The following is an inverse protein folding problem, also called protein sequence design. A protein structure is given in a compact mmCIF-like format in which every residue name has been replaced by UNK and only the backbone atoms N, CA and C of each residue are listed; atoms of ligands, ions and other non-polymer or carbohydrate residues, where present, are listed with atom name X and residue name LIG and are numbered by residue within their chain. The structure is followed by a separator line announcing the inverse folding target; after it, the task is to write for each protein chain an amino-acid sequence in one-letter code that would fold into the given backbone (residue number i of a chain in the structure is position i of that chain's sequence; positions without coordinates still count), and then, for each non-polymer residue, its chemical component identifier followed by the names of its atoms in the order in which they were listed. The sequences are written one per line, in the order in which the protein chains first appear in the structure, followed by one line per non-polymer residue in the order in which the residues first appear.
data_IF_436070367866
#
_entry.id   IF_436070367866
#
_cell.length_a   1.000
_cell.length_b   1.000
_cell.length_c   1.000
_cell.angle_alpha   90.00
_cell.angle_beta   90.00
_cell.angle_gamma   90.00
#
_symmetry.space_group_name_H-M   'P 1'
#
loop_
_entity.id
_entity.type
_entity.pdbx_description
1 polymer ?
#
# COMPACT_ATOMS: atom_id res chain seq x y z
N UNK A 1 -11.15 8.98 17.15
CA UNK A 1 -10.04 10.34 16.59
C UNK A 1 -9.53 10.07 15.37
N UNK A 2 -9.03 11.23 14.75
CA UNK A 2 -8.28 11.38 13.52
C UNK A 2 -6.78 10.60 13.58
N UNK A 3 -6.44 9.87 12.48
CA UNK A 3 -4.95 9.37 12.58
C UNK A 3 -4.84 9.09 11.23
N UNK A 4 -3.10 8.56 10.88
CA UNK A 4 -2.75 8.59 9.59
C UNK A 4 -1.92 7.39 9.37
N UNK A 5 -2.46 6.67 8.02
CA UNK A 5 -2.00 5.31 8.13
C UNK A 5 -1.49 5.50 6.87
N UNK A 6 0.46 4.59 6.58
CA UNK A 6 0.90 4.58 5.07
C UNK A 6 1.03 3.27 4.92
N UNK A 7 0.63 2.77 3.72
CA UNK A 7 0.68 1.76 2.87
C UNK A 7 1.62 1.67 1.28
N UNK A 8 2.52 1.22 0.83
CA UNK A 8 3.50 1.07 0.16
C UNK A 8 3.02 -0.69 -0.18
N UNK A 9 2.58 -0.84 -1.52
CA UNK A 9 1.93 -1.57 -1.83
C UNK A 9 1.73 -2.33 -3.53
N UNK A 10 3.32 -1.87 -3.94
CA UNK A 10 3.07 -1.73 -5.84
C UNK A 10 2.72 -0.04 -6.13
N UNK A 11 1.84 -0.26 -7.17
CA UNK A 11 1.07 0.61 -8.32
C UNK A 11 0.23 1.05 -7.07
N UNK A 12 0.34 2.28 -6.73
CA UNK A 12 -0.50 3.20 -5.86
C UNK A 12 -2.15 3.40 -6.57
N UNK A 13 -1.99 3.40 -7.51
CA UNK A 13 -3.48 3.54 -8.30
C UNK A 13 -4.44 2.40 -8.07
N UNK A 14 -3.47 1.19 -7.67
CA UNK A 14 -4.44 0.01 -6.88
C UNK A 14 -4.82 -0.10 -5.90
N UNK A 15 -3.91 0.85 -5.15
CA UNK A 15 -3.99 0.91 -3.73
C UNK A 15 -5.07 1.67 -3.24
N UNK A 16 -5.58 2.77 -3.87
CA UNK A 16 -6.25 3.88 -3.29
C UNK A 16 -7.86 3.66 -3.46
N UNK A 17 -8.39 2.57 -4.08
CA UNK A 17 -9.70 1.72 -4.42
C UNK A 17 -10.28 0.97 -3.45
N UNK A 18 -9.59 0.30 -2.74
CA UNK A 18 -9.33 -0.89 -1.81
C UNK A 18 -10.03 -0.21 -0.67
N UNK A 19 -9.59 1.02 0.02
CA UNK A 19 -9.83 1.90 1.23
C UNK A 19 -10.87 2.67 0.78
N UNK A 20 -11.28 3.53 -0.19
CA UNK A 20 -12.20 4.24 0.02
C UNK A 20 -13.76 4.05 0.21
N UNK A 21 -14.34 2.77 0.26
CA UNK A 21 -15.13 2.09 0.62
C UNK A 21 -16.35 1.64 1.86
N UNK A 22 -14.91 1.94 2.67
CA UNK A 22 -14.90 2.09 4.43
C UNK A 22 -15.52 3.06 5.13
N UNK A 23 -16.56 2.86 5.73
CA UNK A 23 -17.07 4.29 7.20
C UNK A 23 -15.99 4.26 7.86
N UNK A 24 -15.43 5.49 8.30
CA UNK A 24 -14.44 6.40 8.72
C UNK A 24 -12.62 6.55 8.30
N UNK A 25 -13.05 6.00 6.61
CA UNK A 25 -11.88 6.40 5.93
C UNK A 25 -11.98 7.93 5.37
N UNK A 26 -11.84 8.56 5.75
CA UNK A 26 -11.45 10.26 5.51
C UNK A 26 -11.28 10.43 4.48
N UNK A 27 -9.89 10.06 4.07
CA UNK A 27 -9.28 10.46 2.95
C UNK A 27 -8.50 9.38 2.41
N UNK A 28 -7.80 9.42 1.03
CA UNK A 28 -6.79 8.39 0.71
C UNK A 28 -6.28 8.78 -0.83
N UNK A 29 -4.79 9.55 0.11
CA UNK A 29 -4.15 10.00 -1.53
C UNK A 29 -2.97 9.33 -1.94
N UNK A 30 -2.33 9.31 -3.25
CA UNK A 30 -1.35 8.73 -3.66
C UNK A 30 -0.38 9.68 -3.85
N UNK A 31 0.99 8.87 -3.48
CA UNK A 31 2.13 9.68 -2.93
C UNK A 31 3.66 8.71 -2.67
N UNK A 32 5.05 9.59 -2.60
CA UNK A 32 5.99 8.86 -2.38
C UNK A 32 6.39 9.25 -1.20
N UNK A 33 7.33 8.43 -0.45
CA UNK A 33 7.68 7.87 0.59
C UNK A 33 8.83 6.94 1.28
N UNK A 34 9.10 7.05 2.27
CA UNK A 34 10.91 5.93 2.54
C UNK A 34 12.14 6.21 1.73
N UNK A 35 12.02 7.42 0.96
CA UNK A 35 13.38 7.34 0.17
C UNK A 35 13.52 8.80 1.65
N UNK A 36 15.35 9.32 0.82
CA UNK A 36 15.61 10.57 1.14
C UNK A 36 15.27 11.87 0.35
N UNK A 37 15.36 11.42 -0.39
CA UNK A 37 15.06 13.18 -2.11
C UNK A 37 13.62 13.58 -1.47
N UNK A 38 13.88 15.13 -1.04
CA UNK A 38 12.60 16.01 -0.86
C UNK A 38 12.35 16.69 -2.32
N UNK A 39 11.16 16.40 -2.25
CA UNK A 39 10.19 16.91 -3.32
C UNK A 39 9.94 15.78 -4.83
N UNK A 40 10.30 14.42 -4.62
CA UNK A 40 10.52 13.89 -5.87
C UNK A 40 9.65 13.58 -7.01
N UNK A 41 9.35 13.84 -8.37
CA UNK A 41 8.21 13.66 -9.33
C UNK A 41 8.45 12.23 -9.43
N UNK A 42 7.17 12.12 -9.94
CA UNK A 42 6.96 10.62 -10.96
C UNK A 42 8.33 10.28 -11.68
N UNK A 43 8.45 11.00 -12.27
CA UNK A 43 9.79 9.81 -13.01
C UNK A 43 11.26 9.96 -12.30
N UNK A 44 11.33 11.15 -11.33
CA UNK A 44 12.68 10.40 -10.27
C UNK A 44 12.33 9.42 -9.67
N UNK A 45 11.12 9.00 -9.22
CA UNK A 45 10.63 7.78 -8.47
C UNK A 45 11.15 6.34 -9.30
N UNK A 46 10.58 6.48 -10.42
CA UNK A 46 10.48 5.76 -11.28
C UNK A 46 11.51 5.20 -11.49
N UNK A 47 12.78 5.94 -11.73
CA UNK A 47 14.42 5.85 -12.19
C UNK A 47 14.85 5.24 -10.81
N UNK A 48 14.00 4.44 -10.14
CA UNK A 48 14.97 3.91 -8.51
C UNK A 48 16.14 4.21 -7.85
N UNK A 49 16.45 5.74 -7.99
CA UNK A 49 17.48 5.97 -6.96
C UNK A 49 17.24 7.13 -6.04
N UNK A 50 15.63 7.15 -6.06
CA UNK A 50 15.45 7.91 -4.81
C UNK A 50 15.37 7.28 -3.89
N UNK A 51 15.23 5.77 -3.57
CA UNK A 51 14.58 5.31 -1.67
C UNK A 51 13.20 5.15 -2.19
N UNK A 52 12.34 6.13 -2.57
CA UNK A 52 10.75 6.23 -2.35
C UNK A 52 9.98 5.02 -2.69
N UNK A 53 9.13 5.07 -2.28
CA UNK A 53 8.32 3.61 -2.37
C UNK A 53 6.87 4.49 -2.98
N UNK A 54 6.04 4.15 -4.22
CA UNK A 54 4.39 4.50 -4.37
C UNK A 54 4.05 3.63 -2.66
N UNK A 55 3.19 4.93 -2.30
CA UNK A 55 2.56 4.55 -1.28
C UNK A 55 0.94 5.56 -1.17
N UNK A 56 -0.04 5.04 -0.61
CA UNK A 56 -0.71 5.53 0.04
C UNK A 56 -1.10 6.16 1.12
N UNK A 57 -1.56 7.10 1.53
CA UNK A 57 -1.66 7.63 3.27
C UNK A 57 -2.99 7.84 3.14
N UNK A 58 -3.66 7.45 4.32
CA UNK A 58 -5.08 7.06 4.55
C UNK A 58 -5.31 8.18 6.03
N UNK A 59 -6.12 8.85 5.21
CA UNK A 59 -6.48 9.83 7.10
C UNK A 59 -7.92 8.81 7.18
N UNK A 60 -7.72 8.33 8.62
CA UNK A 60 -9.09 7.49 9.01
C UNK A 60 -9.93 8.04 10.76
N UNK A 61 -10.57 7.87 11.18
CA UNK A 61 -11.08 8.15 11.84
C UNK A 61 -11.28 6.70 13.05
N UNK A 62 -10.09 6.66 13.93
CA UNK A 62 -9.94 4.85 14.59
C UNK A 62 -11.33 4.99 15.41
N UNK A 63 -12.36 5.73 15.97
CA UNK A 63 -13.56 5.95 16.55
C UNK A 63 -14.43 4.63 16.02
N UNK A 64 -14.23 4.78 14.21
CA UNK A 64 -15.14 4.01 13.05
C UNK A 64 -14.51 2.91 12.70
N UNK A 65 -13.14 2.80 12.15
CA UNK A 65 -12.43 2.02 11.72
C UNK A 65 -11.47 1.94 12.43
N UNK A 66 -10.83 0.72 12.64
CA UNK A 66 -9.42 0.30 12.93
C UNK A 66 -7.84 0.58 12.42
N UNK A 67 -7.01 0.88 12.74
CA UNK A 67 -5.72 0.48 12.09
C UNK A 67 -5.91 -1.22 12.08
N UNK A 68 -6.01 -1.80 12.50
CA UNK A 68 -6.15 -3.56 12.32
C UNK A 68 -7.13 -3.74 10.97
N UNK A 69 -8.10 -3.37 10.92
CA UNK A 69 -8.78 -3.05 9.87
C UNK A 69 -8.14 -3.10 8.86
N UNK A 70 -7.41 -1.78 8.66
CA UNK A 70 -6.25 -0.96 7.68
C UNK A 70 -5.70 -2.03 6.93
N UNK A 71 -4.92 -2.73 8.15
CA UNK A 71 -4.01 -4.14 7.71
C UNK A 71 -4.43 -4.70 6.94
N UNK A 72 -5.32 -5.64 7.74
CA UNK A 72 -6.31 -6.38 7.44
C UNK A 72 -6.86 -6.42 5.47
N UNK A 73 -7.07 -4.90 5.26
CA UNK A 73 -7.71 -4.66 4.02
C UNK A 73 -6.38 -4.63 3.30
N UNK A 74 -5.01 -4.20 3.47
CA UNK A 74 -3.53 -4.24 3.17
C UNK A 74 -3.11 -5.36 2.59
N UNK A 75 -3.28 -6.40 3.57
CA UNK A 75 -3.01 -7.53 3.16
C UNK A 75 -3.47 -8.22 1.95
N UNK A 76 -4.83 -8.36 1.69
CA UNK A 76 -5.42 -8.48 0.82
C UNK A 76 -5.08 -7.85 -0.79
N UNK A 77 -4.62 -6.65 -0.54
CA UNK A 77 -4.37 -6.36 -1.89
C UNK A 77 -3.30 -6.75 -1.95
N UNK A 78 -1.71 -7.14 -1.64
CA UNK A 78 -0.34 -6.94 -2.15
C UNK A 78 -0.34 -8.70 -2.05
N UNK A 79 0.74 -8.93 -2.80
CA UNK A 79 1.39 -10.18 -2.28
C UNK A 79 2.48 -9.70 -1.49
N UNK A 80 2.30 -10.59 0.22
CA UNK A 80 3.12 -9.77 1.27
C UNK A 80 4.92 -10.77 0.81
N UNK A 81 4.31 -11.75 0.02
CA UNK A 81 5.77 -12.53 -0.01
C UNK A 81 6.63 -12.12 -1.40
N UNK A 82 6.29 -11.20 -1.64
CA UNK A 82 7.19 -10.44 -2.96
C UNK A 82 8.08 -9.10 -2.85
N UNK A 83 9.61 -9.85 -2.66
CA UNK A 83 10.20 -8.82 -2.34
C UNK A 83 11.22 -7.98 -3.20
N UNK A 84 10.64 -7.88 -4.81
CA UNK A 84 11.24 -7.35 -5.90
C UNK A 84 10.19 -6.37 -6.30
N UNK A 85 9.17 -5.94 -5.68
CA UNK A 85 8.16 -5.61 -6.55
C UNK A 85 6.61 -6.21 -6.35
N UNK A 86 5.33 -5.80 -6.81
CA UNK A 86 4.22 -6.12 -6.44
C UNK A 86 3.85 -6.71 -8.17
N UNK A 87 3.48 -7.62 -8.27
CA UNK A 87 3.15 -8.73 -9.18
C UNK A 87 4.07 -8.40 -10.67
N UNK A 88 3.59 -7.63 -11.85
CA UNK A 88 4.21 -7.57 -12.82
C UNK A 88 5.06 -6.25 -12.31
N UNK A 89 4.81 -5.15 -11.31
CA UNK A 89 5.26 -3.88 -11.60
C UNK A 89 6.59 -4.04 -10.59
N UNK A 90 7.80 -4.28 -10.91
CA UNK A 90 9.60 -4.58 -10.42
C UNK A 90 10.17 -2.98 -10.37
N UNK A 91 11.00 -3.23 -9.36
CA UNK A 91 12.01 -2.05 -8.57
C UNK A 91 11.18 -1.92 -6.72
N UNK A 92 12.32 -1.35 -6.41
CA UNK A 92 12.30 -0.41 -4.75
C UNK A 92 10.98 0.47 -4.54
N UNK A 93 10.81 0.84 -5.86
CA UNK A 93 9.72 1.65 -5.94
C UNK A 93 8.13 0.98 -5.60
N UNK A 94 8.25 0.03 -5.83
CA UNK A 94 7.13 -1.21 -6.41
C UNK A 94 6.93 -1.83 -4.75
N UNK A 95 8.17 -1.78 -4.20
CA UNK A 95 8.06 -2.76 -2.87
C UNK A 95 7.07 -2.86 -2.13
N UNK A 96 6.54 -3.86 -1.21
CA UNK A 96 5.60 -3.83 0.08
C UNK A 96 6.11 -2.88 1.33
N UNK A 97 5.60 -2.08 1.90
CA UNK A 97 6.05 -1.77 3.47
C UNK A 97 4.66 -1.20 4.03
N UNK A 98 4.91 -1.34 4.96
CA UNK A 98 3.95 -0.63 6.13
C UNK A 98 4.82 0.49 6.78
N UNK A 99 4.54 1.56 6.63
CA UNK A 99 5.22 2.81 7.14
C UNK A 99 3.95 3.11 8.57
N UNK A 100 4.80 3.00 9.90
CA UNK A 100 3.86 2.90 10.72
C UNK A 100 4.26 4.77 11.55
N UNK A 101 2.92 5.53 12.11
CA UNK A 101 3.05 6.96 12.90
C UNK A 101 3.11 6.88 14.20
N UNK A 102 3.02 5.58 14.76
CA UNK A 102 3.23 5.33 16.20
C UNK A 102 3.59 4.22 16.57
N UNK A 103 4.07 4.06 18.23
CA UNK A 103 4.55 2.62 19.12
C UNK A 103 3.26 1.72 18.04
N UNK A 104 2.19 1.87 18.68
CA UNK A 104 0.85 1.31 18.68
C UNK A 104 0.77 0.65 17.30
N UNK A 105 0.78 1.67 16.13
CA UNK A 105 0.51 1.44 15.10
C UNK A 105 1.67 0.07 14.59
N UNK A 106 3.19 0.33 14.96
CA UNK A 106 4.12 -0.50 14.79
C UNK A 106 4.00 -2.33 15.57
N UNK A 107 3.49 -1.96 16.61
CA UNK A 107 2.79 -3.51 17.76
C UNK A 107 2.09 -4.19 16.48
N UNK A 108 0.79 -3.55 16.14
CA UNK A 108 -0.31 -3.84 15.62
C UNK A 108 0.60 -4.39 14.17
N UNK A 109 0.79 -3.59 13.63
CA UNK A 109 1.32 -4.29 12.13
C UNK A 109 2.43 -5.33 12.37
N UNK A 110 3.39 -5.38 13.34
CA UNK A 110 4.26 -6.24 13.48
C UNK A 110 3.55 -7.66 13.86
N UNK A 111 2.04 -7.26 14.89
CA UNK A 111 1.72 -8.90 15.09
C UNK A 111 0.71 -9.53 13.93
N UNK A 112 0.10 -8.34 13.14
CA UNK A 112 -0.70 -8.25 12.04
C UNK A 112 0.23 -9.55 10.98
N UNK A 113 2.04 -9.08 11.17
CA UNK A 113 2.53 -9.84 10.24
C UNK A 113 2.52 -11.31 10.73
N UNK A 114 2.62 -11.51 11.92
CA UNK A 114 2.99 -12.31 12.62
C UNK A 114 2.06 -13.64 12.39
N UNK A 115 0.70 -13.02 12.52
CA UNK A 115 -0.44 -13.18 12.71
C UNK A 115 -0.68 -14.38 10.58
N UNK A 116 -0.35 -13.53 10.27
CA UNK A 116 -0.16 -13.50 8.46
C UNK A 116 0.94 -14.74 8.26
N UNK A 117 2.00 -14.93 9.13
CA UNK A 117 2.86 -15.96 8.90
C UNK A 117 2.57 -17.04 9.46
N UNK A 118 1.88 -16.98 10.47
CA UNK A 118 1.04 -18.15 11.77
C UNK A 118 0.17 -18.71 10.55
N UNK A 119 -0.73 -17.95 10.00
CA UNK A 119 -2.11 -18.55 9.22
C UNK A 119 -1.76 -19.84 8.26
N UNK A 120 -0.47 -19.94 7.57
CA UNK A 120 -0.10 -21.00 6.67
C UNK A 120 -0.95 -20.58 5.47
N UNK A 121 -1.24 -19.70 5.11
CA UNK A 121 -1.62 -18.64 3.59
C UNK A 121 -0.84 -18.74 2.72
N UNK A 122 0.52 -18.40 3.28
CA UNK A 122 1.87 -18.47 2.70
C UNK A 122 2.85 -19.63 2.74
N UNK A 123 3.07 -20.46 1.93
CA UNK A 123 4.67 -21.08 2.04
C UNK A 123 6.22 -20.34 2.44
N UNK A 124 5.96 -19.19 1.54
CA UNK A 124 7.05 -18.12 2.10
C UNK A 124 6.86 -16.89 2.96
N UNK A 125 8.72 -17.05 3.37
CA UNK A 125 8.36 -15.70 4.67
C UNK A 125 7.45 -14.54 3.75
N UNK A 126 6.96 -13.63 5.12
CA UNK A 126 6.76 -12.28 4.70
C UNK A 126 7.60 -11.04 4.42
N UNK A 127 7.90 -11.09 3.19
CA UNK A 127 8.78 -9.79 2.83
C UNK A 127 8.38 -8.70 3.30
N UNK A 128 7.35 -8.11 3.84
CA UNK A 128 6.29 -6.72 3.84
C UNK A 128 7.35 -6.37 4.68
N UNK A 129 8.09 -5.28 4.88
CA UNK A 129 8.64 -4.55 5.82
C UNK A 129 7.85 -3.49 6.31
N UNK A 130 7.77 -2.94 8.11
CA UNK A 130 7.62 -2.43 8.96
C UNK A 130 8.52 -1.44 9.44
N UNK A 131 8.14 0.06 9.05
CA UNK A 131 9.21 1.09 8.96
C UNK A 131 8.58 2.00 9.78
N UNK A 132 9.28 3.08 10.51
CA UNK A 132 9.04 4.66 10.48
C UNK A 132 8.61 5.37 9.87
N UNK A 133 7.15 6.10 10.03
CA UNK A 133 6.88 6.36 8.63
C UNK A 133 8.12 7.83 8.46
N UNK A 134 8.25 8.57 7.20
CA UNK A 134 9.25 9.26 6.96
C UNK A 134 8.02 10.44 6.50
N UNK A 135 8.57 11.64 5.97
CA UNK A 135 7.94 12.61 4.80
C UNK A 135 7.13 11.77 3.65
N UNK A 136 6.16 12.24 3.53
CA UNK A 136 5.24 11.55 2.57
C UNK A 136 4.70 12.81 1.53
N UNK A 137 5.22 13.18 0.27
CA UNK A 137 5.38 13.77 -1.02
C UNK A 137 3.77 12.95 -1.53
N UNK A 138 2.80 14.14 -1.72
CA UNK A 138 1.84 13.87 -2.36
C UNK A 138 2.24 13.87 -3.97
N UNK A 139 1.27 12.65 -4.68
CA UNK A 139 1.90 12.50 -5.89
C UNK A 139 1.13 13.39 -6.74
N UNK A 140 1.43 13.89 -8.01
CA UNK A 140 0.63 14.62 -9.34
C UNK A 140 -0.82 14.39 -9.19
N UNK A 141 -1.25 15.62 -9.59
CA UNK A 141 -2.54 15.36 -9.70
C UNK A 141 -3.33 14.39 -10.60
N UNK A 142 -2.86 14.02 -11.27
CA UNK A 142 -2.85 13.47 -12.80
C UNK A 142 -2.83 11.72 -11.99
N UNK A 143 -2.10 11.52 -10.99
CA UNK A 143 -2.01 10.02 -10.18
C UNK A 143 -3.28 10.25 -9.34
N UNK A 144 -3.95 11.57 -8.63
CA UNK A 144 -4.92 10.55 -7.51
C UNK A 144 -5.99 10.39 -8.24
N UNK A 145 -7.03 9.88 -7.56
CA UNK A 145 -8.55 9.24 -8.01
C UNK A 145 -8.50 8.50 -9.32
N UNK A 146 -7.11 7.87 -9.36
CA UNK A 146 -7.09 7.58 -11.03
C UNK A 146 -7.67 6.70 -11.62
N UNK A 147 -8.35 5.70 -10.45
CA UNK A 147 -9.38 4.74 -11.04
C UNK A 147 -10.83 5.35 -11.44
N UNK A 148 -11.28 6.34 -10.83
CA UNK A 148 -12.26 7.10 -11.18
C UNK A 148 -11.68 7.84 -12.72
N UNK A 149 -10.71 8.54 -12.56
CA UNK A 149 -10.14 9.65 -13.71
C UNK A 149 -10.47 8.82 -14.95
N UNK A 150 -9.74 7.57 -14.77
CA UNK A 150 -9.15 6.53 -16.17
C UNK A 150 -9.38 5.43 -15.76
N UNK A 151 -11.39 4.84 -15.57
CA UNK A 151 -11.43 3.90 -15.57
C UNK A 151 -11.74 2.69 -15.76
N UNK A 152 -11.53 2.89 -17.95
CA UNK A 152 -10.70 1.99 -19.08
C UNK A 152 -9.40 1.74 -18.55
N UNK A 153 -8.73 2.30 -18.00
CA UNK A 153 -7.35 1.82 -18.36
C UNK A 153 -6.83 1.14 -16.89
N UNK A 154 -7.66 1.88 -15.48
CA UNK A 154 -7.40 1.32 -14.67
C UNK A 154 -7.50 -0.33 -14.47
N UNK A 155 -9.12 -0.50 -14.79
CA UNK A 155 -9.70 -1.91 -15.52
C UNK A 155 -8.70 -2.88 -16.08
N UNK A 156 -8.10 -2.53 -17.07
CA UNK A 156 -7.03 -3.17 -18.04
C UNK A 156 -5.77 -3.91 -17.03
N UNK A 157 -5.60 -2.24 -16.57
CA UNK A 157 -4.03 -2.61 -15.60
C UNK A 157 -4.07 -3.34 -14.20
N UNK A 158 -5.53 -3.06 -14.01
CA UNK A 158 -5.71 -3.99 -12.53
C UNK A 158 -5.68 -5.72 -12.82
N UNK A 159 -6.02 -5.90 -13.82
CA UNK A 159 -6.30 -7.57 -14.53
C UNK A 159 -4.91 -7.98 -14.76
N UNK A 160 -4.52 -7.01 -15.81
CA UNK A 160 -2.92 -7.03 -16.98
C UNK A 160 -1.40 -7.25 -15.53
N UNK A 161 -2.02 -6.52 -14.62
CA UNK A 161 -0.82 -6.34 -13.48
C UNK A 161 -0.73 -7.99 -12.62
N UNK A 162 -2.01 -9.01 -12.92
CA UNK A 162 -1.65 -9.83 -12.23
C UNK A 162 -2.05 -9.68 -10.28
N UNK A 163 -2.40 -8.70 -10.08
CA UNK A 163 -3.22 -8.50 -9.10
C UNK A 163 -4.69 -8.86 -8.64
N UNK A 164 -5.76 -8.89 -9.69
CA UNK A 164 -6.70 -9.43 -9.48
C UNK A 164 -6.46 -11.25 -9.59
N UNK A 165 -5.55 -11.60 -10.36
CA UNK A 165 -5.10 -13.02 -10.08
C UNK A 165 -5.38 -13.41 -8.74
N UNK A 166 -3.71 -12.98 -8.20
CA UNK A 166 -3.38 -13.03 -7.20
C UNK A 166 -4.48 -13.01 -6.02
N UNK A 167 -5.35 -12.06 -5.95
CA UNK A 167 -6.45 -11.74 -5.18
C UNK A 167 -7.57 -12.62 -5.13
N UNK A 168 -7.99 -13.28 -6.32
CA UNK A 168 -8.80 -14.36 -6.25
C UNK A 168 -8.21 -15.95 -5.81
N UNK A 169 -7.08 -15.83 -6.52
CA UNK A 169 -6.18 -17.57 -5.82
C UNK A 169 -6.11 -17.54 -4.44
N UNK A 170 -5.46 -16.45 -3.68
CA UNK A 170 -5.30 -16.59 -2.15
C UNK A 170 -6.16 -15.61 -1.23
N UNK A 171 -7.13 -15.27 -1.77
CA UNK A 171 -8.34 -14.26 -0.72
C UNK A 171 -9.44 -14.59 -1.37
N UNK A 172 -9.46 -15.49 -2.43
CA UNK A 172 -11.50 -16.27 -2.38
C UNK A 172 -11.66 -16.83 -1.24
N UNK A 173 -13.08 -16.45 -0.76
CA UNK A 173 -13.73 -17.07 0.37
C UNK A 173 -14.00 -18.64 -0.16
#
# INVERSE_FOLDING_TARGET
MKQYATFAGGCFWCMVKPFHKYDGVLSVVSGYTGGDIPNPSYELVCSETTGHREAVQIEFDDEVISYRELLDIFWRQIDPTDSGGQFFDRGESYQTAIFYHSADQQKEAEQSKLELEKSGKFTKSIATEILPAKSFYLAEEGHQDYYKKNPGHYKRYSVGSGRESFKSENWSE
#
